data_IF_512321555672
#
_entry.id   IF_512321555672
#
_cell.length_a   1.000
_cell.length_b   1.000
_cell.length_c   1.000
_cell.angle_alpha   90.00
_cell.angle_beta   90.00
_cell.angle_gamma   90.00
#
_symmetry.space_group_name_H-M   'P 1'
#
loop_
_entity.id
_entity.type
_entity.pdbx_description
1 polymer ?
#
# COMPACT_ATOMS: atom_id res chain seq x y z
N UNK A 1 1.75 21.25 6.97
CA UNK A 1 0.62 21.38 8.05
C UNK A 1 -0.10 22.26 6.40
N UNK A 2 -0.76 21.59 5.59
CA UNK A 2 -1.44 22.77 4.65
C UNK A 2 -2.72 22.59 5.43
N UNK A 3 -3.00 24.20 5.02
CA UNK A 3 -4.51 24.41 5.55
C UNK A 3 -5.44 24.49 4.17
N UNK A 4 -6.16 23.52 4.84
CA UNK A 4 -7.57 23.17 3.56
C UNK A 4 -8.33 24.25 3.92
N UNK A 5 -8.01 25.63 3.80
CA UNK A 5 -9.05 26.75 4.02
C UNK A 5 -9.44 27.27 2.83
N UNK A 6 -8.60 27.16 1.97
CA UNK A 6 -8.89 27.42 0.39
C UNK A 6 -10.45 27.09 -0.21
N UNK A 7 -10.81 25.87 -0.25
CA UNK A 7 -11.97 25.21 -1.06
C UNK A 7 -13.23 25.68 -0.51
N UNK A 8 -13.27 25.97 1.06
CA UNK A 8 -15.08 26.54 1.08
C UNK A 8 -15.28 27.91 0.50
N UNK A 9 -14.09 28.82 0.99
CA UNK A 9 -14.66 30.13 0.18
C UNK A 9 -14.80 30.19 -1.40
N UNK A 10 -13.58 29.36 -2.22
CA UNK A 10 -14.27 29.43 -3.43
C UNK A 10 -15.50 28.73 -3.67
N UNK A 11 -15.83 27.81 -2.99
CA UNK A 11 -17.65 27.05 -3.15
C UNK A 11 -18.28 27.94 -2.43
N UNK A 12 -18.46 28.81 -1.22
CA UNK A 12 -19.80 29.81 -1.37
C UNK A 12 -20.01 31.00 -2.80
N UNK A 13 -18.36 31.19 -2.60
CA UNK A 13 -18.45 32.57 -3.71
C UNK A 13 -19.29 31.93 -5.07
N UNK A 14 -18.28 30.87 -5.59
CA UNK A 14 -19.56 29.91 -6.49
C UNK A 14 -21.11 30.03 -6.10
N UNK A 15 -21.85 29.31 -4.89
CA UNK A 15 -22.49 29.29 -4.93
C UNK A 15 -23.48 30.51 -4.99
N UNK A 16 -22.72 31.53 -4.12
CA UNK A 16 -23.57 33.24 -4.19
C UNK A 16 -23.65 33.86 -5.82
N UNK A 17 -22.59 33.41 -6.55
CA UNK A 17 -22.48 34.25 -7.83
C UNK A 17 -23.47 33.10 -8.89
N UNK A 18 -23.44 31.74 -8.99
CA UNK A 18 -24.79 31.10 -8.83
C UNK A 18 -26.30 31.44 -8.80
N UNK A 19 -26.68 32.10 -7.80
CA UNK A 19 -27.89 32.54 -6.27
C UNK A 19 -27.93 33.98 -7.75
N UNK A 20 -26.79 34.78 -7.79
CA UNK A 20 -26.74 35.91 -8.32
C UNK A 20 -27.46 36.09 -9.96
N UNK A 21 -26.91 35.14 -10.27
CA UNK A 21 -26.94 35.04 -12.04
C UNK A 21 -28.63 34.54 -12.42
N UNK A 22 -29.24 33.40 -11.50
CA UNK A 22 -30.29 33.33 -11.54
C UNK A 22 -31.45 34.01 -11.18
N UNK A 23 -31.44 35.18 -10.96
CA UNK A 23 -32.01 36.41 -10.12
C UNK A 23 -33.63 36.36 -11.14
N UNK A 24 -33.56 36.41 -12.02
CA UNK A 24 -34.59 36.75 -13.13
C UNK A 24 -35.70 35.47 -13.40
N UNK A 25 -35.80 34.47 -13.28
CA UNK A 25 -37.18 33.70 -13.80
C UNK A 25 -37.11 32.28 -12.66
N UNK A 26 -36.74 32.82 -11.74
CA UNK A 26 -37.35 31.17 -10.95
C UNK A 26 -38.72 31.53 -9.91
N UNK A 27 -39.69 31.20 -10.51
CA UNK A 27 -40.82 31.61 -9.97
C UNK A 27 -41.02 30.77 -8.23
N UNK A 28 -40.80 29.68 -8.19
CA UNK A 28 -41.10 28.69 -7.16
C UNK A 28 -39.92 28.34 -6.15
N UNK A 29 -40.22 28.24 -4.75
CA UNK A 29 -38.61 27.19 -3.92
C UNK A 29 -38.84 26.29 -4.31
N UNK A 30 -39.41 25.44 -5.29
CA UNK A 30 -38.93 24.16 -5.47
C UNK A 30 -37.44 24.38 -6.46
N UNK A 31 -37.33 25.81 -7.10
CA UNK A 31 -35.78 25.68 -8.00
C UNK A 31 -35.02 25.86 -7.45
N UNK A 32 -35.18 26.40 -6.05
CA UNK A 32 -34.06 27.07 -5.23
C UNK A 32 -33.60 25.75 -4.27
N UNK A 33 -34.52 24.90 -4.22
CA UNK A 33 -34.12 23.31 -3.79
C UNK A 33 -33.57 22.48 -4.80
N UNK A 34 -33.41 22.56 -6.04
CA UNK A 34 -32.84 21.58 -7.30
C UNK A 34 -31.49 22.65 -7.32
N UNK A 35 -31.41 23.57 -6.87
CA UNK A 35 -29.87 24.27 -7.05
C UNK A 35 -29.05 23.61 -6.01
N UNK A 36 -29.86 23.92 -4.64
CA UNK A 36 -28.96 23.77 -3.75
C UNK A 36 -28.27 22.19 -3.88
N UNK A 37 -29.39 21.31 -3.93
CA UNK A 37 -29.14 19.95 -4.22
C UNK A 37 -28.26 19.91 -5.43
N UNK A 38 -28.09 20.42 -6.42
CA UNK A 38 -27.16 20.27 -7.26
C UNK A 38 -25.88 20.85 -7.00
N UNK A 39 -25.80 21.69 -5.80
CA UNK A 39 -24.65 22.28 -5.50
C UNK A 39 -24.17 21.43 -4.40
N UNK A 40 -24.88 20.43 -3.98
CA UNK A 40 -24.37 19.76 -3.03
C UNK A 40 -23.47 18.17 -3.84
N UNK A 41 -24.52 17.87 -4.48
CA UNK A 41 -23.69 16.56 -5.81
C UNK A 41 -22.86 17.34 -6.15
N UNK A 42 -22.71 18.17 -6.97
CA UNK A 42 -21.32 19.00 -7.43
C UNK A 42 -20.10 18.97 -6.31
N UNK A 43 -20.54 19.61 -5.44
CA UNK A 43 -19.63 19.45 -4.20
C UNK A 43 -19.02 17.84 -4.03
N UNK A 44 -19.71 16.96 -3.41
CA UNK A 44 -19.60 15.07 -2.98
C UNK A 44 -18.78 15.22 -4.85
N UNK A 45 -19.21 14.87 -5.58
CA UNK A 45 -18.71 14.48 -6.89
C UNK A 45 -17.53 15.23 -6.98
N UNK A 46 -16.87 16.29 -6.19
CA UNK A 46 -15.52 16.94 -6.68
C UNK A 46 -14.84 16.46 -5.17
N UNK A 47 -15.32 15.85 -4.11
CA UNK A 47 -14.31 15.10 -3.41
C UNK A 47 -13.98 13.45 -3.40
N UNK A 48 -14.73 12.83 -4.58
CA UNK A 48 -14.93 11.88 -4.97
C UNK A 48 -13.93 11.58 -6.12
N UNK A 49 -13.64 12.42 -7.14
CA UNK A 49 -12.85 12.78 -8.17
C UNK A 49 -11.06 12.50 -7.77
N UNK A 50 -11.12 13.44 -6.16
CA UNK A 50 -9.65 13.85 -5.67
C UNK A 50 -9.36 12.57 -5.03
N UNK A 51 -9.84 11.62 -4.97
CA UNK A 51 -10.05 10.58 -4.09
C UNK A 51 -9.60 9.60 -4.94
N UNK A 52 -10.84 9.09 -5.93
CA UNK A 52 -10.07 8.27 -7.31
C UNK A 52 -9.02 8.65 -7.57
N UNK A 53 -8.57 10.01 -8.22
CA UNK A 53 -7.09 10.35 -8.52
C UNK A 53 -6.29 9.76 -7.55
N UNK A 54 -5.75 9.97 -6.01
CA UNK A 54 -5.17 9.58 -5.38
C UNK A 54 -4.87 7.73 -5.30
N UNK A 55 -6.05 6.79 -5.90
CA UNK A 55 -6.29 5.64 -5.93
C UNK A 55 -5.33 5.34 -6.82
N UNK A 56 -5.59 5.97 -8.19
CA UNK A 56 -5.25 5.84 -9.23
C UNK A 56 -3.98 5.99 -9.43
N UNK A 57 -3.29 6.97 -9.16
CA UNK A 57 -1.99 7.18 -8.66
C UNK A 57 -1.03 6.34 -7.84
N UNK A 58 -1.80 5.84 -7.18
CA UNK A 58 -1.24 4.78 -6.45
C UNK A 58 -1.41 3.04 -6.63
N UNK A 59 -2.09 3.05 -7.44
CA UNK A 59 -1.86 1.72 -8.78
C UNK A 59 -0.90 1.62 -9.86
N UNK A 60 -0.72 2.67 -10.13
CA UNK A 60 0.19 3.26 -11.19
C UNK A 60 1.49 3.15 -10.83
N UNK A 61 1.64 3.35 -9.41
CA UNK A 61 2.99 2.74 -8.97
C UNK A 61 3.29 1.63 -8.28
N UNK A 62 2.39 0.77 -8.06
CA UNK A 62 2.62 -0.68 -8.08
C UNK A 62 2.79 -1.42 -9.49
N UNK A 63 1.97 -0.76 -10.72
CA UNK A 63 2.05 -1.29 -11.55
C UNK A 63 3.85 -1.02 -12.39
N UNK A 64 4.33 0.62 -11.84
CA UNK A 64 5.23 0.86 -12.41
C UNK A 64 6.85 0.44 -11.55
N UNK A 65 6.44 -0.24 -10.74
CA UNK A 65 7.77 -0.70 -9.75
C UNK A 65 7.61 -2.67 -9.77
N UNK A 66 6.71 -2.92 -9.61
CA UNK A 66 6.56 -4.29 -9.24
C UNK A 66 6.61 -5.09 -10.95
N UNK A 67 6.96 -6.78 -10.94
CA UNK A 67 7.61 -7.48 -11.86
C UNK A 67 5.61 -7.65 -12.07
N UNK A 68 5.86 -7.96 -13.50
CA UNK A 68 4.31 -8.38 -13.89
C UNK A 68 4.23 -9.38 -13.70
N UNK A 69 2.62 -10.02 -13.24
CA UNK A 69 2.25 -10.90 -12.74
C UNK A 69 2.58 -12.14 -13.00
N UNK A 70 3.34 -12.44 -14.59
CA UNK A 70 3.52 -14.01 -15.23
C UNK A 70 5.10 -14.36 -14.65
N UNK A 71 6.03 -13.21 -14.44
CA UNK A 71 7.16 -13.33 -13.38
C UNK A 71 7.21 -12.98 -11.95
N UNK A 72 6.19 -12.57 -11.51
CA UNK A 72 6.47 -12.25 -10.41
C UNK A 72 7.16 -12.95 -9.06
N UNK A 73 6.93 -14.04 -8.89
CA UNK A 73 7.19 -15.74 -8.06
C UNK A 73 8.21 -15.93 -8.96
N UNK A 74 8.79 -16.19 -9.67
CA UNK A 74 10.51 -16.58 -10.42
C UNK A 74 10.84 -15.29 -10.18
N UNK A 75 10.61 -13.91 -10.10
CA UNK A 75 11.27 -12.62 -9.38
C UNK A 75 12.13 -12.71 -7.99
N UNK A 76 10.53 -13.23 -7.53
CA UNK A 76 10.86 -13.13 -6.17
C UNK A 76 11.60 -13.95 -5.30
N UNK A 77 11.77 -15.43 -5.70
CA UNK A 77 12.34 -16.57 -5.91
C UNK A 77 13.50 -16.12 -6.17
N UNK A 78 14.10 -15.71 -7.03
CA UNK A 78 15.18 -15.62 -7.72
C UNK A 78 15.84 -14.57 -7.02
N UNK A 79 15.47 -13.38 -6.38
CA UNK A 79 15.84 -12.50 -5.65
C UNK A 79 15.99 -12.56 -4.18
N UNK A 80 15.25 -13.39 -3.57
CA UNK A 80 15.29 -13.80 -2.24
C UNK A 80 16.40 -15.00 -2.19
N UNK A 81 16.44 -16.07 -2.95
CA UNK A 81 17.72 -16.98 -3.03
C UNK A 81 19.24 -17.03 -3.54
N UNK A 82 19.50 -15.36 -4.10
CA UNK A 82 20.36 -14.50 -4.03
C UNK A 82 20.63 -13.73 -2.75
N UNK A 83 19.71 -12.90 -2.39
CA UNK A 83 20.45 -12.73 -0.94
C UNK A 83 20.58 -13.49 0.22
N UNK A 84 19.81 -14.72 0.52
CA UNK A 84 20.26 -15.90 1.33
C UNK A 84 21.13 -16.54 1.06
N UNK A 85 21.67 -16.57 -0.16
CA UNK A 85 22.68 -17.39 -0.89
C UNK A 85 24.13 -16.93 -0.06
N UNK A 86 23.75 -15.70 -0.07
CA UNK A 86 25.48 -13.94 -0.08
C UNK A 86 25.14 -14.18 1.27
N UNK A 87 24.14 -13.92 2.08
CA UNK A 87 24.61 -14.10 3.71
C UNK A 87 24.67 -15.12 3.96
N UNK A 88 24.84 -16.21 3.39
CA UNK A 88 25.13 -17.84 4.28
C UNK A 88 26.52 -17.94 3.90
N UNK A 89 27.03 -17.29 2.77
CA UNK A 89 28.23 -17.81 2.10
C UNK A 89 28.16 -19.03 1.29
N UNK A 90 26.76 -19.43 0.84
CA UNK A 90 27.20 -20.67 0.27
C UNK A 90 25.33 -20.82 -0.33
N UNK A 91 25.51 -21.57 -1.32
CA UNK A 91 24.18 -21.83 -2.44
C UNK A 91 23.05 -22.37 -1.21
N UNK A 92 21.80 -21.91 -1.19
CA UNK A 92 20.61 -22.02 -0.52
C UNK A 92 19.64 -22.02 -1.33
N UNK A 93 18.29 -22.96 -0.37
CA UNK A 93 16.91 -23.07 -1.37
C UNK A 93 16.41 -21.93 -0.50
N UNK A 94 15.40 -21.60 -1.08
CA UNK A 94 14.23 -20.52 -0.36
C UNK A 94 12.91 -20.77 -0.84
N UNK A 95 12.00 -20.82 0.26
CA UNK A 95 10.88 -21.60 0.33
C UNK A 95 10.16 -20.07 0.54
N UNK A 96 8.78 -19.60 -0.22
CA UNK A 96 7.99 -18.70 1.14
C UNK A 96 6.49 -19.04 0.77
N UNK A 97 5.70 -18.02 2.02
CA UNK A 97 4.78 -17.73 2.21
C UNK A 97 4.32 -16.47 2.28
N UNK A 98 3.21 -16.30 1.88
CA UNK A 98 2.97 -14.68 2.02
C UNK A 98 2.11 -14.22 3.28
N UNK A 99 2.96 -13.36 3.84
CA UNK A 99 1.83 -12.88 4.81
C UNK A 99 1.23 -12.28 4.91
N UNK A 100 0.69 -11.40 3.65
CA UNK A 100 -0.31 -10.35 3.53
C UNK A 100 -0.61 -10.34 2.03
N UNK A 101 -1.89 -10.80 1.55
CA UNK A 101 -2.24 -10.73 0.22
C UNK A 101 -1.88 -9.44 -0.49
N UNK A 102 -1.35 -8.68 -1.50
CA UNK A 102 -0.86 -8.03 -2.06
C UNK A 102 0.33 -7.10 -1.53
N UNK A 103 0.19 -6.24 -2.31
CA UNK A 103 1.74 -4.94 -1.88
C UNK A 103 0.66 -4.06 -0.99
N UNK A 104 2.07 -3.48 -0.03
CA UNK A 104 1.57 -2.01 1.12
C UNK A 104 2.30 -1.22 0.55
N UNK A 105 1.24 -0.28 0.38
CA UNK A 105 2.03 1.25 -0.18
C UNK A 105 1.92 2.28 0.96
N UNK A 106 2.61 3.52 1.11
CA UNK A 106 2.37 4.36 2.05
C UNK A 106 3.37 4.99 0.78
N UNK A 107 2.24 6.45 0.22
CA UNK A 107 2.54 7.26 -0.44
C UNK A 107 3.23 7.30 -1.72
N UNK A 108 4.31 7.46 -1.73
CA UNK A 108 5.10 7.07 -3.67
C UNK A 108 5.47 6.55 -3.40
N UNK A 109 6.13 5.57 -2.57
CA UNK A 109 7.10 4.67 -2.10
C UNK A 109 7.06 3.52 -2.87
N UNK A 110 8.32 2.59 -2.96
CA UNK A 110 7.57 1.23 -3.76
C UNK A 110 7.02 0.75 -3.08
N UNK A 111 6.30 -0.41 -3.73
CA UNK A 111 5.50 -1.52 -3.30
C UNK A 111 6.15 -2.14 -2.82
N UNK A 112 5.63 -2.64 -1.27
CA UNK A 112 6.11 -3.45 -0.53
C UNK A 112 5.09 -4.49 0.13
N UNK A 113 6.22 -5.81 -0.01
CA UNK A 113 5.62 -7.28 0.77
C UNK A 113 5.86 -7.94 1.42
N UNK A 114 5.19 -8.73 1.91
CA UNK A 114 5.62 -9.20 3.15
C UNK A 114 5.84 -10.90 3.24
N UNK A 115 6.48 -11.75 3.15
CA UNK A 115 6.78 -13.13 3.16
C UNK A 115 7.16 -13.84 4.20
N UNK A 116 7.04 -15.05 4.46
CA UNK A 116 7.85 -15.68 5.35
C UNK A 116 8.53 -16.60 4.54
N UNK A 117 9.95 -17.10 4.93
CA UNK A 117 10.91 -17.81 4.19
C UNK A 117 11.25 -18.64 5.26
N UNK A 118 11.41 -20.02 4.68
CA UNK A 118 12.52 -21.00 5.11
C UNK A 118 13.53 -21.14 4.08
N UNK A 119 14.69 -21.96 5.11
CA UNK A 119 16.06 -21.33 4.20
C UNK A 119 16.19 -22.81 4.16
N UNK A 120 16.78 -23.43 3.58
CA UNK A 120 17.08 -24.78 3.30
C UNK A 120 18.68 -24.71 2.69
N UNK A 121 19.82 -25.24 3.53
CA UNK A 121 20.93 -26.09 2.50
C UNK A 121 21.29 -27.52 3.20
N UNK A 122 21.65 -28.49 1.96
CA UNK A 122 22.03 -29.55 1.58
C UNK A 122 20.59 -30.31 2.31
N UNK A 123 19.83 -29.49 1.52
CA UNK A 123 17.84 -30.43 2.03
C UNK A 123 17.65 -30.31 3.58
N UNK A 124 18.66 -29.69 4.56
CA UNK A 124 17.92 -29.38 5.84
C UNK A 124 17.38 -27.89 5.71
N UNK A 125 16.21 -27.47 6.44
CA UNK A 125 16.25 -26.07 7.17
C UNK A 125 16.83 -25.93 8.09
N UNK A 126 18.08 -24.23 7.59
CA UNK A 126 18.94 -24.14 8.01
C UNK A 126 18.59 -22.93 8.97
N UNK A 127 17.41 -21.90 8.49
CA UNK A 127 16.91 -20.94 9.53
C UNK A 127 15.16 -20.90 8.78
N UNK A 128 14.33 -19.75 9.19
CA UNK A 128 13.53 -19.48 8.97
C UNK A 128 12.65 -18.02 9.32
N UNK A 129 12.07 -17.24 9.01
CA UNK A 129 11.60 -16.00 9.28
C UNK A 129 10.94 -15.10 8.37
N UNK A 130 10.47 -13.99 8.92
CA UNK A 130 9.97 -12.81 8.14
C UNK A 130 10.58 -11.55 7.55
N UNK A 131 10.31 -11.43 6.55
CA UNK A 131 11.06 -10.86 4.97
C UNK A 131 9.75 -9.52 4.76
N UNK A 132 10.78 -8.48 4.77
CA UNK A 132 9.85 -7.40 4.02
C UNK A 132 10.70 -6.72 2.33
N UNK A 133 10.27 -6.94 1.52
CA UNK A 133 10.59 -6.96 0.16
C UNK A 133 10.08 -5.64 -0.17
N UNK A 134 10.58 -5.06 -1.07
CA UNK A 134 10.19 -3.82 -2.18
C UNK A 134 10.44 -4.21 -3.50
N UNK A 135 9.76 -3.96 -4.90
CA UNK A 135 9.64 -4.02 -5.87
C UNK A 135 10.22 -2.77 -6.59
N UNK A 136 11.89 -3.17 -6.91
CA UNK A 136 12.18 -2.35 -7.89
C UNK A 136 12.33 -2.17 -9.34
N UNK A 137 11.88 -0.61 -9.83
CA UNK A 137 12.17 -1.05 -11.27
C UNK A 137 11.50 -2.41 -12.21
N UNK A 138 10.48 -2.94 -11.73
CA UNK A 138 10.11 -4.19 -12.60
C UNK A 138 10.37 -5.40 -12.85
N UNK A 139 11.99 -5.09 -12.61
CA UNK A 139 12.56 -6.60 -12.66
C UNK A 139 13.24 -7.37 -11.60
N UNK A 140 12.97 -6.65 -10.76
CA UNK A 140 13.75 -7.07 -9.44
C UNK A 140 13.20 -7.01 -7.94
N UNK A 141 13.19 -7.84 -7.11
CA UNK A 141 13.08 -7.25 -5.58
C UNK A 141 14.43 -7.13 -4.49
N UNK A 142 13.64 -6.23 -3.49
CA UNK A 142 14.99 -5.61 -2.75
C UNK A 142 14.64 -6.39 -1.55
N UNK A 143 15.35 -7.08 -0.92
CA UNK A 143 14.96 -7.47 0.62
C UNK A 143 15.48 -6.37 1.28
N UNK A 144 14.60 -5.57 1.78
CA UNK A 144 14.67 -4.76 3.36
C UNK A 144 14.92 -4.71 4.65
N UNK A 145 14.11 -5.72 4.94
CA UNK A 145 14.29 -6.43 5.80
C UNK A 145 14.35 -7.69 6.60
N UNK A 146 15.34 -8.32 6.82
CA UNK A 146 15.07 -9.91 7.70
C UNK A 146 14.49 -10.08 9.03
N UNK A 147 13.90 -10.45 9.61
CA UNK A 147 13.95 -11.27 11.39
C UNK A 147 13.48 -12.70 11.16
N UNK A 148 14.69 -13.20 11.67
CA UNK A 148 14.79 -14.72 11.95
C UNK A 148 14.03 -15.05 13.08
N UNK A 149 13.59 -16.29 12.55
CA UNK A 149 12.55 -16.92 13.77
C UNK A 149 12.92 -16.69 15.02
N UNK A 150 14.21 -17.30 15.17
CA UNK A 150 15.44 -17.24 16.81
C UNK A 150 14.71 -15.96 16.79
N UNK A 151 14.90 -15.00 16.38
CA UNK A 151 14.98 -13.30 17.01
C UNK A 151 14.01 -13.03 17.25
N UNK A 152 12.81 -13.25 16.45
CA UNK A 152 11.06 -13.28 16.65
C UNK A 152 10.82 -13.72 17.88
N UNK A 153 11.24 -15.11 18.20
CA UNK A 153 10.96 -15.65 19.26
C UNK A 153 11.86 -14.86 20.74
N UNK A 154 12.91 -14.65 20.80
CA UNK A 154 13.54 -14.03 21.83
C UNK A 154 13.38 -12.12 21.93
N UNK A 155 13.04 -11.61 21.09
CA UNK A 155 12.40 -10.19 21.11
C UNK A 155 11.16 -9.93 20.14
N UNK A 156 9.83 -10.65 20.54
CA UNK A 156 8.53 -10.23 19.57
C UNK A 156 8.12 -9.11 19.44
N UNK A 157 8.53 -8.01 20.22
CA UNK A 157 8.20 -6.69 20.40
C UNK A 157 9.20 -6.10 18.93
N UNK A 158 10.13 -6.51 18.45
CA UNK A 158 11.15 -6.06 17.11
C UNK A 158 9.92 -6.16 15.83
N UNK A 159 9.08 -6.81 15.93
CA UNK A 159 8.02 -6.87 15.10
C UNK A 159 7.59 -5.30 14.67
N UNK A 160 7.04 -4.74 14.97
CA UNK A 160 6.27 -3.53 15.28
C UNK A 160 6.91 -2.93 14.45
N UNK A 161 8.47 -2.76 14.50
CA UNK A 161 9.45 -2.10 13.80
C UNK A 161 9.75 -1.86 12.46
N UNK A 162 9.43 -2.95 12.23
CA UNK A 162 9.58 -3.49 11.13
C UNK A 162 8.32 -3.95 9.74
N UNK A 163 7.09 -3.96 10.58
CA UNK A 163 5.98 -4.77 10.28
C UNK A 163 4.59 -4.27 10.61
N UNK A 164 4.04 -4.21 9.66
CA UNK A 164 2.42 -3.64 9.92
C UNK A 164 1.94 -4.37 11.17
N UNK A 165 0.75 -3.99 11.66
CA UNK A 165 -0.20 -4.05 12.71
C UNK A 165 -0.26 -5.74 11.97
N UNK A 166 -1.16 -6.17 11.23
CA UNK A 166 -1.75 -7.01 10.78
C UNK A 166 -0.89 -8.32 10.30
N UNK A 167 0.47 -7.87 10.03
CA UNK A 167 1.31 -8.56 9.70
C UNK A 167 2.27 -9.65 10.78
N UNK A 168 2.22 -8.33 11.83
CA UNK A 168 2.45 -8.99 13.27
C UNK A 168 1.71 -9.93 13.62
N UNK A 169 0.44 -9.99 13.38
CA UNK A 169 -0.55 -10.55 14.49
C UNK A 169 -0.64 -12.47 13.25
N UNK A 170 0.04 -12.17 12.02
CA UNK A 170 -0.24 -13.52 11.60
C UNK A 170 0.97 -14.13 11.70
N UNK A 171 2.26 -13.54 11.90
CA UNK A 171 3.34 -13.94 12.55
C UNK A 171 3.26 -14.64 13.83
N UNK A 172 3.19 -13.94 15.19
CA UNK A 172 2.48 -14.18 15.81
C UNK A 172 1.96 -15.67 16.08
N UNK A 173 0.72 -15.47 15.44
CA UNK A 173 -0.30 -16.77 15.31
C UNK A 173 0.68 -17.92 15.01
N UNK A 174 1.24 -17.84 13.92
CA UNK A 174 2.30 -19.04 12.88
C UNK A 174 3.11 -19.56 14.02
N UNK A 175 3.73 -18.56 15.11
CA UNK A 175 4.74 -19.05 15.90
C UNK A 175 3.97 -19.38 17.19
N UNK A 176 2.70 -19.10 17.50
CA UNK A 176 2.10 -19.81 18.47
C UNK A 176 2.44 -18.81 19.74
N UNK A 177 2.91 -17.54 19.86
CA UNK A 177 2.97 -16.24 20.29
C UNK A 177 1.64 -15.32 20.73
#
# INVERSE_FOLDING_TARGET
MIKFFVPIFAFVVIILFCIRLFRPSFGTKKSVIFLLAGAGVAYILSYVAVFLMFVYIGLLHVEAYSPDAAHFDDSLARDTQAYFSERQGRPVTVRYEYLRQGPTQSGIGSPRYYIWVKIFADGREIDAGAVKVAGVGKDRFEITDFLSRGMILDVPGRLNAVFPKAVCETIKSRLRL
#
